data_IF_614086593637
#
_entry.id   IF_614086593637
#
_cell.length_a   1.000
_cell.length_b   1.000
_cell.length_c   1.000
_cell.angle_alpha   90.00
_cell.angle_beta   90.00
_cell.angle_gamma   90.00
#
_symmetry.space_group_name_H-M   'P 1'
#
loop_
_entity.id
_entity.type
_entity.pdbx_description
1 polymer ?
#
# COMPACT_ATOMS: atom_id res chain seq x y z
N UNK A 1 -8.74 5.16 2.55
CA UNK A 1 -7.12 5.15 2.95
C UNK A 1 -6.11 6.82 2.90
N UNK A 2 -6.51 7.07 3.96
CA UNK A 2 -5.38 8.63 3.63
C UNK A 2 -3.90 8.22 4.06
N UNK A 3 -2.97 8.40 2.95
CA UNK A 3 -1.49 8.34 3.52
C UNK A 3 -1.14 8.87 4.80
N UNK A 4 -1.91 10.42 4.98
CA UNK A 4 -1.59 10.79 6.49
C UNK A 4 -2.18 10.33 7.38
N UNK A 5 -3.26 9.55 7.44
CA UNK A 5 -3.75 8.61 8.56
C UNK A 5 -3.17 7.59 8.67
N UNK A 6 -2.73 6.94 7.43
CA UNK A 6 -1.85 5.99 8.36
C UNK A 6 -0.51 6.15 8.73
N UNK A 7 0.38 7.27 8.10
CA UNK A 7 1.51 8.13 8.57
C UNK A 7 1.60 8.11 9.93
N UNK A 8 0.52 9.02 9.96
CA UNK A 8 0.07 9.36 11.59
C UNK A 8 0.12 8.47 12.74
N UNK A 9 -0.44 7.46 12.14
CA UNK A 9 -0.49 6.00 13.04
C UNK A 9 0.28 5.17 13.89
N UNK A 10 1.09 5.08 12.23
CA UNK A 10 2.16 3.86 12.21
C UNK A 10 3.35 4.62 12.67
N UNK A 11 3.43 6.27 12.81
CA UNK A 11 4.40 6.70 13.19
C UNK A 11 5.13 6.27 14.97
N UNK A 12 3.74 5.63 15.42
CA UNK A 12 4.14 5.19 16.94
C UNK A 12 4.68 3.93 16.51
N UNK A 13 5.98 3.87 17.12
CA UNK A 13 6.82 2.48 17.02
C UNK A 13 6.01 1.45 17.58
N UNK A 14 5.08 1.18 18.47
CA UNK A 14 4.46 0.07 19.11
C UNK A 14 3.65 0.09 18.04
N UNK A 15 3.35 0.62 17.16
CA UNK A 15 2.03 0.51 15.72
C UNK A 15 2.56 -0.32 14.49
N UNK A 16 3.60 0.15 14.36
CA UNK A 16 4.81 -0.23 13.24
C UNK A 16 5.24 -1.45 13.96
N UNK A 17 5.89 -1.02 15.22
CA UNK A 17 6.17 -3.29 15.53
C UNK A 17 5.59 -4.14 15.63
N UNK A 18 4.19 -3.58 15.94
CA UNK A 18 2.90 -4.66 16.36
C UNK A 18 3.11 -5.16 14.39
N UNK A 19 3.02 -4.56 13.69
CA UNK A 19 2.75 -4.61 12.30
C UNK A 19 4.08 -5.66 11.73
N UNK A 20 4.65 -4.74 11.81
CA UNK A 20 5.36 -5.93 11.14
C UNK A 20 6.03 -7.46 11.81
N UNK A 21 5.84 -7.55 13.53
CA UNK A 21 5.89 -8.63 13.85
C UNK A 21 4.77 -9.68 13.32
N UNK A 22 3.46 -9.40 12.84
CA UNK A 22 2.75 -10.01 12.53
C UNK A 22 3.13 -10.82 11.38
N UNK A 23 3.61 -9.53 10.78
CA UNK A 23 4.00 -10.15 8.86
C UNK A 23 4.71 -10.88 8.75
N UNK A 24 5.89 -10.43 9.58
CA UNK A 24 7.29 -11.61 9.58
C UNK A 24 6.75 -13.28 10.80
N UNK A 25 5.90 -13.30 11.11
CA UNK A 25 6.07 -13.91 12.38
C UNK A 25 6.67 -14.20 13.20
N UNK A 26 7.42 -12.68 13.66
CA UNK A 26 8.75 -12.49 14.32
C UNK A 26 8.67 -12.13 15.82
N UNK A 27 7.58 -12.85 16.92
CA UNK A 27 7.23 -11.75 17.69
C UNK A 27 8.84 -11.42 18.91
N UNK A 28 9.59 -11.63 18.58
CA UNK A 28 11.25 -11.32 19.13
C UNK A 28 11.58 -10.00 18.25
N UNK A 29 11.03 -9.14 17.26
CA UNK A 29 11.49 -7.93 16.76
C UNK A 29 11.11 -7.12 17.55
N UNK A 30 11.98 -5.79 17.54
CA UNK A 30 12.45 -4.86 18.17
C UNK A 30 12.78 -3.60 17.31
N UNK A 31 11.44 -2.39 17.11
CA UNK A 31 11.93 -1.51 16.39
C UNK A 31 12.41 -0.58 17.26
N UNK A 32 13.31 0.36 16.96
CA UNK A 32 13.89 1.20 17.85
C UNK A 32 14.24 2.78 17.15
N UNK A 33 13.32 3.07 15.88
CA UNK A 33 12.96 3.61 15.39
C UNK A 33 12.14 3.84 13.73
N UNK A 34 11.19 4.74 14.08
CA UNK A 34 10.36 4.79 12.65
C UNK A 34 10.20 6.05 12.22
N UNK A 35 10.27 6.42 11.08
CA UNK A 35 10.22 7.45 10.23
C UNK A 35 9.10 7.74 8.94
N UNK A 36 8.18 8.74 8.95
CA UNK A 36 7.23 8.59 7.96
C UNK A 36 7.30 9.75 6.86
N UNK A 37 7.21 9.46 5.81
CA UNK A 37 7.26 9.93 4.54
C UNK A 37 8.76 10.57 4.11
N UNK A 38 9.76 9.79 4.32
CA UNK A 38 10.99 9.50 4.16
C UNK A 38 11.40 10.02 2.34
N UNK A 39 12.38 11.18 2.61
CA UNK A 39 12.50 11.17 0.93
C UNK A 39 13.88 10.86 0.81
N UNK A 40 14.22 9.88 -0.26
CA UNK A 40 15.46 9.07 -0.51
C UNK A 40 15.86 10.10 -1.97
N UNK A 41 17.07 10.59 -1.78
CA UNK A 41 17.22 11.27 -2.91
C UNK A 41 18.28 10.63 -3.39
N UNK A 42 18.09 10.98 -4.90
CA UNK A 42 18.97 10.28 -5.84
C UNK A 42 19.40 11.28 -7.01
N UNK A 43 20.75 11.16 -7.49
CA UNK A 43 21.13 12.94 -7.81
C UNK A 43 20.98 12.96 -9.07
N UNK A 44 20.85 11.84 -9.37
CA UNK A 44 20.74 11.54 -10.84
C UNK A 44 19.44 10.83 -11.78
N UNK A 45 18.69 10.86 -10.79
CA UNK A 45 17.58 10.25 -11.15
C UNK A 45 16.30 10.33 -10.70
N UNK A 46 15.16 9.63 -10.35
CA UNK A 46 14.18 9.91 -9.50
C UNK A 46 13.84 9.15 -8.43
N UNK A 47 13.91 10.50 -7.24
CA UNK A 47 14.03 10.24 -6.21
C UNK A 47 12.22 9.51 -5.54
N UNK A 48 12.66 8.60 -4.08
CA UNK A 48 11.66 8.10 -3.81
C UNK A 48 10.94 8.50 -3.03
N UNK A 49 9.40 8.58 -2.56
CA UNK A 49 9.15 8.94 -1.06
C UNK A 49 8.79 8.00 -0.38
N UNK A 50 9.60 7.46 0.46
CA UNK A 50 8.80 5.93 1.42
C UNK A 50 7.83 6.60 2.37
N UNK A 51 6.55 5.73 2.49
CA UNK A 51 5.55 5.88 3.49
C UNK A 51 6.06 6.00 4.92
N UNK A 52 6.91 4.66 4.95
CA UNK A 52 7.11 4.18 6.34
C UNK A 52 8.12 3.41 6.44
N UNK A 53 9.16 3.67 6.62
CA UNK A 53 10.41 3.23 7.21
C UNK A 53 10.71 3.15 8.60
N UNK A 54 11.30 2.20 9.38
CA UNK A 54 11.44 1.51 10.14
C UNK A 54 12.85 0.68 10.92
N UNK A 55 12.88 1.00 11.19
CA UNK A 55 14.77 -0.41 11.83
C UNK A 55 14.30 -0.74 12.88
N UNK A 56 15.27 -1.44 13.28
CA UNK A 56 15.31 -2.95 14.40
C UNK A 56 16.29 -2.52 15.17
N UNK A 57 16.27 -3.28 16.03
CA UNK A 57 17.45 -3.54 17.11
C UNK A 57 19.13 -4.36 16.60
N UNK A 58 18.28 -5.00 15.46
CA UNK A 58 19.51 -5.59 14.75
C UNK A 58 20.20 -5.26 13.48
N UNK A 59 19.62 -3.87 13.07
CA UNK A 59 19.72 -2.88 11.89
C UNK A 59 19.19 -3.17 10.71
N UNK A 60 18.20 -3.82 10.59
CA UNK A 60 17.65 -4.26 9.75
C UNK A 60 16.54 -3.35 9.34
N UNK A 61 16.15 -3.24 8.25
CA UNK A 61 15.64 -1.82 7.62
C UNK A 61 14.29 -2.20 6.89
N UNK A 62 12.73 -1.48 6.98
CA UNK A 62 11.73 -1.84 7.09
C UNK A 62 10.90 -0.69 5.95
N UNK A 63 10.99 -1.00 4.86
CA UNK A 63 10.12 0.17 4.07
C UNK A 63 8.62 -0.05 3.83
N UNK A 64 7.84 0.34 4.30
CA UNK A 64 5.96 0.03 4.05
C UNK A 64 5.39 0.81 3.27
N UNK A 65 4.78 0.11 2.31
CA UNK A 65 3.94 0.93 1.15
C UNK A 65 2.74 0.77 1.55
N UNK A 66 1.53 1.70 1.29
CA UNK A 66 0.48 1.26 1.44
C UNK A 66 -0.48 1.83 -0.12
N UNK A 67 -0.52 1.06 -0.98
CA UNK A 67 -1.23 1.32 -1.78
C UNK A 67 -2.51 1.20 -1.89
N UNK A 68 -3.11 2.11 -2.83
CA UNK A 68 -5.06 1.85 -3.19
C UNK A 68 -5.48 1.00 -4.38
N UNK A 69 -4.05 1.43 -5.36
CA UNK A 69 -3.76 0.92 -6.83
C UNK A 69 -3.04 0.27 -7.47
N UNK A 70 -3.47 -1.13 -7.87
CA UNK A 70 -2.32 -1.88 -7.97
C UNK A 70 -0.96 -1.38 -9.17
N UNK A 71 -1.15 -0.04 -10.06
CA UNK A 71 -0.03 0.68 -10.32
C UNK A 71 0.72 1.12 -9.43
N UNK A 72 0.46 1.70 -8.15
CA UNK A 72 1.58 2.13 -7.16
C UNK A 72 2.18 0.67 -6.27
N UNK A 73 1.92 -0.50 -6.95
CA UNK A 73 2.64 -1.56 -6.29
C UNK A 73 3.34 -2.68 -7.26
N UNK A 74 3.41 -2.18 -8.56
CA UNK A 74 4.63 -2.68 -9.46
C UNK A 74 5.75 -3.59 -8.92
N UNK A 75 6.30 -4.50 -9.42
CA UNK A 75 7.57 -5.37 -9.06
C UNK A 75 8.65 -4.37 -9.41
N UNK A 76 8.55 -3.27 -10.22
CA UNK A 76 9.50 -2.61 -10.79
C UNK A 76 9.82 -1.92 -9.63
N UNK A 77 8.76 -1.21 -9.17
CA UNK A 77 8.93 -0.04 -7.82
C UNK A 77 8.91 -0.63 -6.55
N UNK A 78 9.31 -2.44 -6.45
CA UNK A 78 9.51 -2.61 -5.08
C UNK A 78 11.18 -2.87 -5.61
N UNK A 79 11.74 -3.15 -6.68
CA UNK A 79 13.28 -3.47 -6.31
C UNK A 79 13.66 -2.00 -6.78
N UNK A 80 13.04 -0.97 -7.75
CA UNK A 80 13.42 0.64 -7.35
C UNK A 80 13.54 1.14 -5.72
N UNK A 81 12.83 0.41 -4.86
CA UNK A 81 12.76 1.29 -3.60
C UNK A 81 13.91 0.58 -2.91
N UNK A 82 13.97 -0.95 -2.94
CA UNK A 82 15.11 -1.39 -2.61
C UNK A 82 16.18 -1.01 -2.59
N UNK A 83 16.51 -0.71 -3.99
CA UNK A 83 18.15 -0.31 -4.58
C UNK A 83 18.45 1.13 -4.00
N UNK A 84 17.04 2.12 -3.71
CA UNK A 84 17.39 3.48 -3.26
C UNK A 84 17.39 3.41 -1.50
N UNK A 85 16.98 2.38 -1.03
CA UNK A 85 17.13 2.14 -0.07
C UNK A 85 18.65 1.93 0.44
N UNK A 86 19.64 0.95 -0.54
CA UNK A 86 20.76 0.41 -0.70
C UNK A 86 22.05 1.66 -0.68
N UNK A 87 21.00 2.61 -1.89
CA UNK A 87 21.83 3.28 -2.19
C UNK A 87 22.44 4.73 -1.33
N UNK A 88 21.42 5.03 -0.44
CA UNK A 88 20.98 6.19 0.92
C UNK A 88 21.76 5.39 2.07
N UNK A 89 21.58 4.32 2.38
CA UNK A 89 22.45 3.56 3.50
C UNK A 89 23.68 3.22 3.37
N UNK A 90 24.55 3.46 2.18
CA UNK A 90 26.13 2.98 2.00
C UNK A 90 26.18 4.37 1.98
N UNK A 91 27.60 4.27 3.06
CA UNK A 91 28.44 5.26 2.84
C UNK A 91 30.09 5.53 2.39
N UNK A 92 30.21 6.35 1.59
CA UNK A 92 31.60 6.48 1.24
C UNK A 92 32.83 5.16 1.44
N UNK A 93 33.56 4.15 1.01
CA UNK A 93 34.27 3.77 1.56
C UNK A 93 33.82 2.37 2.43
N UNK A 94 32.69 2.20 2.78
CA UNK A 94 32.22 1.32 3.47
C UNK A 94 32.15 -0.05 2.49
N UNK A 95 32.17 -1.39 3.03
CA UNK A 95 32.11 -2.46 2.47
C UNK A 95 30.61 -2.90 2.18
N UNK A 96 30.45 -4.02 0.82
CA UNK A 96 28.93 -3.89 0.59
C UNK A 96 28.61 -5.02 1.26
N UNK A 97 29.59 -5.85 1.97
CA UNK A 97 29.18 -6.98 2.57
C UNK A 97 28.53 -6.44 4.54
N UNK A 98 28.76 -5.17 4.43
CA UNK A 98 27.77 -4.54 5.99
C UNK A 98 26.43 -3.81 5.23
N UNK A 99 25.77 -4.22 4.21
CA UNK A 99 24.52 -3.68 4.01
C UNK A 99 23.59 -4.59 4.81
N UNK A 100 22.50 -3.37 5.27
CA UNK A 100 21.49 -4.48 6.47
C UNK A 100 20.77 -5.07 5.52
N UNK A 101 20.08 -6.41 6.25
CA UNK A 101 18.70 -6.98 5.30
C UNK A 101 17.77 -6.20 5.81
N UNK A 102 16.98 -6.02 4.24
CA UNK A 102 16.61 -4.98 4.11
C UNK A 102 14.66 -5.90 3.44
N UNK A 103 13.72 -4.63 3.95
CA UNK A 103 12.49 -5.43 3.68
C UNK A 103 11.95 -4.21 2.86
N UNK A 104 11.36 -4.59 1.87
CA UNK A 104 10.10 -3.82 1.18
C UNK A 104 8.66 -4.74 1.21
N UNK A 105 7.71 -3.68 1.69
CA UNK A 105 6.67 -4.70 1.98
C UNK A 105 5.97 -3.56 1.71
N UNK A 106 4.88 -4.02 0.65
CA UNK A 106 3.63 -3.53 0.10
C UNK A 106 2.06 -3.79 0.44
N UNK A 107 1.23 -3.41 1.39
CA UNK A 107 0.10 -3.67 2.02
C UNK A 107 -1.04 -2.84 0.27
N UNK A 108 -1.43 -3.69 -0.21
CA UNK A 108 -2.32 -3.99 -0.80
C UNK A 108 -3.77 -3.67 -0.77
N UNK A 109 -4.44 -2.89 -1.16
CA UNK A 109 -5.80 -3.00 -0.54
C UNK A 109 -6.85 -4.06 -1.72
N UNK A 110 -6.08 -4.00 -2.74
CA UNK A 110 -6.48 -5.72 -3.93
C UNK A 110 -5.34 -6.76 -3.45
N UNK A 111 -5.81 -8.00 -3.64
CA UNK A 111 -4.66 -8.79 -3.39
C UNK A 111 -4.18 -8.85 -5.32
N UNK A 112 -3.48 -8.30 -4.82
CA UNK A 112 -2.22 -8.19 -6.05
C UNK A 112 -1.92 -9.33 -7.18
N UNK A 113 -1.49 -10.38 -6.52
CA UNK A 113 -1.31 -11.53 -7.30
C UNK A 113 -2.57 -12.56 -7.61
N UNK A 114 -3.79 -12.03 -7.01
CA UNK A 114 -5.22 -12.99 -6.58
C UNK A 114 -5.19 -14.38 -6.84
N UNK A 115 -4.65 -14.40 -5.73
CA UNK A 115 -4.17 -16.09 -4.95
C UNK A 115 -4.94 -16.55 -3.90
N UNK A 116 -5.31 -15.20 -3.36
CA UNK A 116 -5.48 -15.06 -2.07
C UNK A 116 -5.20 -15.48 -0.93
N UNK A 117 -3.81 -15.12 -0.67
CA UNK A 117 -3.09 -15.81 0.32
C UNK A 117 -3.16 -14.46 0.95
N UNK A 118 -2.58 -14.38 2.16
CA UNK A 118 -2.36 -13.34 2.93
C UNK A 118 -1.70 -12.69 2.75
N UNK A 119 -0.22 -13.14 2.22
CA UNK A 119 0.80 -12.73 1.77
C UNK A 119 1.87 -12.98 1.11
N UNK A 120 2.58 -12.60 -0.01
CA UNK A 120 3.36 -13.43 -0.70
C UNK A 120 4.94 -12.91 -0.42
N UNK A 121 5.86 -13.50 -0.02
CA UNK A 121 7.04 -13.67 -0.40
C UNK A 121 7.75 -13.57 -1.45
N UNK A 122 8.77 -12.67 -1.35
CA UNK A 122 9.81 -12.57 -3.48
C UNK A 122 11.02 -12.54 -2.88
N UNK A 123 11.58 -13.67 -3.00
CA UNK A 123 12.92 -13.87 -2.90
C UNK A 123 13.65 -14.11 -4.02
N UNK A 124 15.13 -14.17 -4.03
CA UNK A 124 16.02 -14.23 -5.31
C UNK A 124 16.25 -15.60 -5.32
N UNK A 125 16.13 -16.07 -6.35
CA UNK A 125 16.94 -17.76 -6.46
C UNK A 125 18.03 -17.82 -7.19
N UNK A 126 18.81 -18.57 -6.85
CA UNK A 126 19.96 -19.23 -8.07
C UNK A 126 19.30 -20.55 -8.88
N UNK A 127 19.00 -20.25 -9.72
CA UNK A 127 17.98 -20.92 -10.94
C UNK A 127 18.63 -22.15 -10.69
N UNK A 128 20.15 -22.66 -10.74
CA UNK A 128 20.74 -23.50 -10.90
C UNK A 128 20.98 -24.71 -10.19
N UNK A 129 20.51 -23.94 -9.25
CA UNK A 129 21.22 -24.74 -7.58
C UNK A 129 19.51 -25.13 -7.21
N UNK A 130 18.39 -24.30 -7.53
CA UNK A 130 17.34 -24.34 -6.83
C UNK A 130 17.00 -23.96 -5.29
N UNK A 131 18.31 -22.80 -4.66
CA UNK A 131 18.58 -22.66 -3.65
C UNK A 131 18.65 -21.05 -3.38
N UNK A 132 18.08 -20.31 -2.59
CA UNK A 132 18.51 -19.43 -2.09
C UNK A 132 19.82 -18.14 -2.27
N UNK A 133 19.51 -17.20 -2.91
CA UNK A 133 20.81 -15.92 -3.52
C UNK A 133 21.27 -15.55 -2.15
N UNK A 134 20.24 -15.65 -1.09
CA UNK A 134 21.09 -15.00 0.36
C UNK A 134 21.30 -13.87 0.64
N UNK A 135 20.56 -12.67 -0.66
CA UNK A 135 21.44 -11.47 -0.36
C UNK A 135 20.80 -10.24 0.30
N UNK A 136 20.02 -10.89 1.70
CA UNK A 136 19.31 -10.12 2.66
C UNK A 136 18.60 -9.31 1.92
N UNK A 137 17.86 -9.06 0.70
CA UNK A 137 16.70 -8.45 0.04
C UNK A 137 15.42 -9.08 0.06
N UNK A 138 14.60 -8.50 0.92
CA UNK A 138 13.20 -9.14 1.10
C UNK A 138 12.15 -8.15 -0.13
N UNK A 139 11.01 -8.85 -0.64
CA UNK A 139 10.08 -8.09 -1.23
C UNK A 139 9.07 -9.09 -0.66
N UNK A 140 7.79 -8.51 -0.12
CA UNK A 140 6.77 -9.07 0.62
C UNK A 140 5.29 -7.85 0.11
N UNK A 141 4.40 -8.83 -0.29
CA UNK A 141 3.27 -8.11 -0.75
C UNK A 141 2.21 -8.92 0.19
N UNK A 142 1.35 -7.64 1.17
CA UNK A 142 0.36 -8.11 1.88
C UNK A 142 -1.30 -7.84 1.26
N UNK A 143 -1.59 -9.18 0.80
CA UNK A 143 -3.36 -9.03 0.71
C UNK A 143 -4.29 -8.09 1.76
N UNK A 144 -4.95 -6.74 1.68
CA UNK A 144 -5.53 -6.07 1.83
C UNK A 144 -6.76 -6.88 2.31
N UNK A 145 -6.88 -7.30 1.62
CA UNK A 145 -8.26 -7.86 1.82
C UNK A 145 -8.68 -8.97 1.96
N UNK A 146 -7.17 -9.91 2.61
CA UNK A 146 -7.62 -10.60 3.45
C UNK A 146 -8.49 -10.48 4.79
N UNK A 147 -9.08 -11.52 4.98
CA UNK A 147 -9.95 -11.49 6.44
C UNK A 147 -9.96 -12.91 6.83
N UNK A 148 -8.97 -14.13 6.97
CA UNK A 148 -8.52 -14.90 7.77
C UNK A 148 -9.07 -14.73 9.64
N UNK A 149 -8.90 -16.11 9.84
CA UNK A 149 -9.42 -16.03 11.47
C UNK A 149 -8.23 -16.09 12.15
N UNK A 150 -6.77 -15.56 11.56
CA UNK A 150 -5.32 -15.47 11.59
C UNK A 150 -5.22 -14.35 12.21
N UNK A 151 -3.89 -14.21 13.05
CA UNK A 151 -3.20 -12.29 13.25
C UNK A 151 -2.88 -11.73 11.81
N UNK A 152 -2.85 -12.21 10.35
CA UNK A 152 -2.89 -11.40 9.57
C UNK A 152 -4.01 -10.62 9.23
N UNK A 153 -4.87 -11.42 8.99
CA UNK A 153 -6.62 -11.30 8.59
C UNK A 153 -7.06 -10.48 9.89
N UNK A 154 -6.64 -10.18 11.04
CA UNK A 154 -6.72 -9.34 12.12
C UNK A 154 -6.74 -8.03 12.23
N UNK A 155 -5.13 -7.88 11.71
CA UNK A 155 -4.66 -7.15 11.45
C UNK A 155 -4.56 -5.95 10.19
N UNK A 156 -5.08 -6.64 8.93
CA UNK A 156 -5.94 -6.39 8.18
C UNK A 156 -7.68 -6.08 7.71
N UNK A 157 -8.13 -6.60 8.95
CA UNK A 157 -9.01 -5.80 9.24
C UNK A 157 -8.99 -3.95 9.90
N UNK A 158 -7.99 -4.05 10.95
CA UNK A 158 -7.90 -3.03 11.69
C UNK A 158 -6.91 -1.96 10.86
N UNK A 159 -6.17 -2.06 9.72
CA UNK A 159 -5.22 -1.32 9.23
C UNK A 159 -6.75 -0.87 8.32
N UNK A 160 -7.51 -1.59 7.92
CA UNK A 160 -8.47 -1.18 6.72
C UNK A 160 -9.62 -0.27 7.99
N UNK A 161 -9.78 -0.25 9.47
CA UNK A 161 -10.63 0.28 9.81
C UNK A 161 -10.94 1.76 10.49
N UNK A 162 -11.41 2.38 10.49
CA UNK A 162 -11.26 3.61 10.51
C UNK A 162 -11.66 3.86 12.15
N UNK A 163 -12.92 3.24 12.89
CA UNK A 163 -13.52 3.71 13.92
C UNK A 163 -12.61 2.34 14.97
N UNK A 164 -12.12 2.91 15.95
CA UNK A 164 -11.42 2.11 16.82
C UNK A 164 -11.94 1.02 17.98
N UNK A 165 -13.25 1.76 17.87
CA UNK A 165 -14.73 0.72 18.40
C UNK A 165 -14.11 -1.01 17.59
N UNK A 166 -14.31 -0.75 16.44
CA UNK A 166 -14.71 -1.96 15.69
C UNK A 166 -12.96 -2.83 15.40
N UNK A 167 -12.46 -2.26 16.06
CA UNK A 167 -11.01 -2.68 15.80
C UNK A 167 -10.22 -3.83 16.42
N UNK A 168 -9.75 -4.83 16.42
CA UNK A 168 -9.50 -6.08 16.97
C UNK A 168 -8.51 -6.17 18.11
N UNK A 169 -7.55 -5.16 17.35
CA UNK A 169 -6.17 -4.89 18.41
C UNK A 169 -5.81 -3.45 19.01
N UNK A 170 -6.04 -3.82 20.34
CA UNK A 170 -5.83 -2.89 21.24
C UNK A 170 -4.94 -1.73 21.00
N UNK A 171 -3.85 -2.22 20.52
CA UNK A 171 -2.54 -1.43 20.28
C UNK A 171 -3.12 -0.31 19.05
N UNK A 172 -3.16 -0.88 18.15
CA UNK A 172 -3.99 -0.04 17.30
C UNK A 172 -4.81 0.68 17.44
N UNK A 173 -5.97 0.55 17.97
CA UNK A 173 -7.70 0.74 18.32
C UNK A 173 -7.39 2.03 19.45
N UNK A 174 -6.34 1.90 20.14
CA UNK A 174 -5.95 3.23 21.24
C UNK A 174 -4.80 4.56 20.47
N UNK A 175 -4.75 3.59 19.48
CA UNK A 175 -3.27 4.92 18.59
C UNK A 175 -4.05 5.79 17.31
N UNK A 176 -5.29 4.66 16.94
CA UNK A 176 -6.17 5.15 16.27
C UNK A 176 -7.19 6.36 17.16
N UNK A 177 -7.60 6.06 17.89
CA UNK A 177 -8.38 7.15 19.08
C UNK A 177 -7.46 8.04 19.44
N UNK A 178 -6.15 8.13 19.84
CA UNK A 178 -5.35 9.14 19.97
C UNK A 178 -5.46 10.45 18.48
N UNK A 179 -4.87 9.61 17.85
CA UNK A 179 -4.93 10.36 16.55
C UNK A 179 -6.26 11.04 16.08
N UNK A 180 -7.21 10.57 16.00
CA UNK A 180 -8.45 11.29 15.99
C UNK A 180 -8.84 12.81 17.14
N UNK A 181 -8.08 12.82 18.10
CA UNK A 181 -8.43 13.66 18.64
C UNK A 181 -7.17 14.98 18.48
N UNK A 182 -6.53 14.59 17.69
CA UNK A 182 -5.54 15.58 17.15
C UNK A 182 -5.79 16.34 16.11
N UNK A 183 -5.39 17.70 16.06
CA UNK A 183 -5.63 18.56 14.57
C UNK A 183 -5.63 17.94 13.39
N UNK A 184 -4.24 17.27 13.45
CA UNK A 184 -4.19 16.64 12.35
C UNK A 184 -5.26 15.38 11.83
N UNK A 185 -5.39 14.64 12.81
CA UNK A 185 -6.31 13.66 12.26
C UNK A 185 -7.58 14.25 12.33
N UNK A 186 -8.37 15.08 13.10
CA UNK A 186 -9.12 15.35 12.56
C UNK A 186 -9.35 16.43 10.62
N UNK A 187 -7.93 16.61 10.52
CA UNK A 187 -8.18 17.48 9.26
C UNK A 187 -8.41 16.29 8.63
N UNK A 188 -7.25 15.07 8.79
CA UNK A 188 -7.33 13.96 7.93
C UNK A 188 -8.78 12.62 7.53
N UNK A 189 -9.34 12.89 9.10
CA UNK A 189 -10.46 12.30 8.80
C UNK A 189 -11.45 13.27 7.59
N UNK A 190 -11.52 14.33 7.92
CA UNK A 190 -12.09 15.48 7.05
C UNK A 190 -12.11 15.02 5.66
N UNK A 191 -10.61 15.00 5.26
CA UNK A 191 -10.30 14.29 3.97
C UNK A 191 -10.42 13.32 3.29
N UNK A 192 -10.59 12.08 3.88
CA UNK A 192 -11.00 10.80 4.34
C UNK A 192 -12.28 10.75 3.67
N UNK A 193 -13.45 11.70 4.48
CA UNK A 193 -14.64 11.61 4.16
C UNK A 193 -14.98 12.14 2.70
N UNK A 194 -14.30 13.21 2.51
CA UNK A 194 -14.45 13.90 1.30
C UNK A 194 -13.87 13.34 0.18
N UNK A 195 -12.75 12.82 0.04
CA UNK A 195 -12.18 11.44 -1.05
C UNK A 195 -13.50 10.52 -1.01
N UNK A 196 -14.01 9.94 -0.09
CA UNK A 196 -14.85 8.76 0.17
C UNK A 196 -16.22 9.08 -0.64
N UNK A 197 -16.37 10.17 -0.46
CA UNK A 197 -17.82 10.99 -1.07
C UNK A 197 -17.60 11.02 -2.72
N UNK A 198 -16.43 12.06 -2.76
CA UNK A 198 -16.54 11.86 -4.23
C UNK A 198 -16.03 10.76 -5.17
N UNK A 199 -15.46 9.52 -4.39
CA UNK A 199 -15.21 8.36 -5.21
C UNK A 199 -16.85 7.49 -5.68
N UNK A 200 -17.89 8.13 -4.46
CA UNK A 200 -18.83 7.08 -4.44
C UNK A 200 -19.82 7.74 -5.90
N UNK A 201 -19.56 9.45 -5.28
CA UNK A 201 -20.11 9.92 -6.38
C UNK A 201 -19.96 9.52 -8.06
N UNK A 202 -18.10 9.61 -8.13
CA UNK A 202 -17.93 9.01 -9.43
C UNK A 202 -18.45 8.02 -9.93
N UNK A 203 -18.28 7.03 -8.78
CA UNK A 203 -19.07 5.37 -9.28
C UNK A 203 -20.36 5.14 -9.37
N UNK A 204 -20.70 5.80 -8.70
CA UNK A 204 -22.37 6.37 -9.12
C UNK A 204 -22.91 6.82 -10.68
N UNK A 205 -21.65 7.98 -11.04
CA UNK A 205 -21.76 8.74 -12.57
C UNK A 205 -21.36 7.80 -13.54
N UNK A 206 -20.49 6.57 -13.12
CA UNK A 206 -20.16 6.18 -13.81
C UNK A 206 -20.84 4.70 -14.14
N UNK A 207 -21.12 4.31 -13.01
CA UNK A 207 -22.54 3.21 -13.18
C UNK A 207 -23.63 3.48 -14.03
N UNK A 208 -24.29 4.76 -14.04
CA UNK A 208 -25.14 5.24 -14.64
C UNK A 208 -25.00 5.80 -15.97
N UNK A 209 -23.94 6.27 -16.39
CA UNK A 209 -23.19 6.37 -17.77
C UNK A 209 -23.42 5.28 -18.63
N UNK A 210 -22.80 3.69 -17.86
CA UNK A 210 -22.62 2.64 -18.89
C UNK A 210 -23.98 2.25 -18.69
N UNK A 211 -24.49 1.98 -17.78
CA UNK A 211 -26.54 1.86 -18.08
C UNK A 211 -27.43 2.71 -19.21
N UNK A 212 -27.02 3.79 -18.96
CA UNK A 212 -27.78 5.05 -20.18
C UNK A 212 -27.16 3.99 -21.49
N UNK A 213 -25.74 4.49 -21.87
CA UNK A 213 -25.08 3.86 -23.10
C UNK A 213 -25.69 2.57 -23.93
N UNK A 214 -25.75 1.39 -22.50
CA UNK A 214 -26.57 0.23 -22.89
C UNK A 214 -28.10 0.46 -23.71
N UNK A 215 -28.35 1.34 -22.81
CA UNK A 215 -29.93 1.63 -23.29
C UNK A 215 -30.08 2.35 -24.40
N UNK A 216 -29.00 2.90 -25.08
CA UNK A 216 -29.66 3.82 -26.65
C UNK A 216 -28.81 2.58 -26.99
N UNK A 217 -27.45 2.37 -27.06
CA UNK A 217 -27.32 1.09 -27.82
C UNK A 217 -28.15 -0.62 -28.44
N UNK A 218 -28.95 -0.65 -27.16
CA UNK A 218 -29.99 -1.71 -27.31
C UNK A 218 -31.44 -0.87 -28.46
N UNK A 219 -31.35 0.40 -28.36
CA UNK A 219 -32.59 0.94 -29.15
C UNK A 219 -32.16 1.04 -30.50
N UNK A 220 -30.66 0.50 -30.87
CA UNK A 220 -29.95 0.53 -32.19
C UNK A 220 -28.59 1.62 -32.80
N UNK A 221 -28.60 2.51 -31.44
CA UNK A 221 -27.37 3.34 -31.76
C UNK A 221 -26.09 2.80 -31.60
N UNK A 222 -24.92 3.31 -32.89
CA UNK A 222 -23.61 2.91 -32.39
C UNK A 222 -23.05 3.19 -31.47
N UNK A 223 -21.94 2.25 -30.83
CA UNK A 223 -21.05 3.53 -29.35
C UNK A 223 -20.76 4.58 -29.58
N UNK A 224 -20.40 4.98 -31.08
CA UNK A 224 -19.68 6.34 -31.49
C UNK A 224 -20.79 7.78 -31.75
N UNK A 225 -22.39 7.02 -31.73
CA UNK A 225 -23.88 7.70 -32.16
C UNK A 225 -23.90 8.31 -30.81
N UNK A 226 -23.78 6.99 -29.57
CA UNK A 226 -24.06 7.50 -28.24
C UNK A 226 -22.69 8.35 -27.61
N UNK A 227 -21.74 8.52 -27.62
CA UNK A 227 -20.61 8.82 -27.01
C UNK A 227 -20.54 10.47 -27.73
N UNK A 228 -20.99 10.94 -28.93
CA UNK A 228 -21.15 11.96 -29.32
C UNK A 228 -22.36 12.37 -29.01
N UNK A 229 -23.74 11.90 -28.94
CA UNK A 229 -24.71 12.58 -28.68
C UNK A 229 -24.62 12.48 -26.50
N UNK A 230 -24.08 11.95 -25.72
CA UNK A 230 -23.64 11.99 -24.63
C UNK A 230 -22.63 13.35 -24.08
N UNK A 231 -21.76 13.46 -25.21
CA UNK A 231 -20.46 14.24 -25.01
C UNK A 231 -19.39 14.01 -24.09
N UNK A 232 -19.19 12.49 -24.25
CA UNK A 232 -18.62 11.51 -23.52
C UNK A 232 -16.73 12.38 -23.82
N UNK A 233 -16.24 12.05 -22.18
CA UNK A 233 -14.45 12.79 -22.58
C UNK A 233 -14.04 11.57 -23.38
N UNK A 234 -12.95 11.61 -23.42
CA UNK A 234 -11.56 10.69 -23.66
C UNK A 234 -12.00 9.29 -22.34
N UNK A 235 -11.80 9.36 -20.83
CA UNK A 235 -11.56 8.82 -20.38
C UNK A 235 -13.27 7.95 -19.90
N UNK A 236 -14.28 8.53 -20.09
CA UNK A 236 -15.57 7.69 -20.22
C UNK A 236 -15.52 7.42 -21.43
N UNK A 237 -15.28 7.50 -22.53
CA UNK A 237 -15.14 6.76 -23.63
C UNK A 237 -14.50 5.15 -23.38
N UNK A 238 -13.19 5.34 -22.82
CA UNK A 238 -11.85 4.29 -22.26
C UNK A 238 -13.14 3.45 -21.18
N UNK A 239 -13.35 3.86 -20.47
CA UNK A 239 -13.92 3.27 -18.76
C UNK A 239 -15.52 2.61 -19.73
N UNK A 240 -16.27 3.19 -20.49
CA UNK A 240 -17.41 2.52 -21.61
C UNK A 240 -17.12 1.41 -22.55
N UNK A 241 -16.35 1.92 -23.12
CA UNK A 241 -15.60 0.60 -23.88
C UNK A 241 -14.79 -0.69 -23.25
N UNK A 242 -14.25 -0.74 -22.55
CA UNK A 242 -13.78 -1.39 -20.99
C UNK A 242 -15.00 -2.77 -20.52
N UNK A 243 -15.97 -1.88 -20.27
CA UNK A 243 -16.97 -2.47 -19.77
C UNK A 243 -18.45 -2.74 -20.09
N UNK A 244 -18.54 -2.47 -21.61
CA UNK A 244 -19.75 -3.02 -22.68
C UNK A 244 -19.72 -4.47 -22.49
#
# INVERSE_FOLDING_TARGET
FDETYISGVYEEIGCTQFLIRILLQNDGLNVTEVGTQNSLKNLRGRSVRLDIIAYDKQGKIYNIEVQRKDAGALPKRARYNSSMMDANITRPGEGLENLPETYVIFITENDYFQSALPLYHIDRTVRELSAPFQDEAHIIYVNGQYRGEDPIGSVMHDFFCADPKSMNNAILANEVAKYKDTDKGVSSMCRIMEELTNESREEGRLANLLENVKKFMARGMSFDEVADTLELSKEDREFVLSNL
#
